data_IF_962461734053
#
_entry.id   IF_962461734053
#
_cell.length_a   1.000
_cell.length_b   1.000
_cell.length_c   1.000
_cell.angle_alpha   90.00
_cell.angle_beta   90.00
_cell.angle_gamma   90.00
#
_symmetry.space_group_name_H-M   'P 1'
#
loop_
_entity.id
_entity.type
_entity.pdbx_description
1 polymer ?
#
# COMPACT_ATOMS: atom_id res chain seq x y z
N UNK A 1 -2.99 -10.63 -5.61
CA UNK A 1 -4.20 -9.88 -6.76
C UNK A 1 -3.69 -9.07 -7.09
N UNK A 2 -4.77 -8.34 -8.01
CA UNK A 2 -4.59 -7.24 -8.86
C UNK A 2 -4.34 -5.88 -7.66
N UNK A 3 -3.28 -5.03 -8.73
CA UNK A 3 -3.01 -3.55 -7.89
C UNK A 3 -4.31 -2.66 -8.51
N UNK A 4 -4.31 -2.48 -7.64
CA UNK A 4 -5.52 -0.90 -7.59
C UNK A 4 -6.34 -0.40 -6.16
N UNK A 5 -7.34 -0.10 -6.71
CA UNK A 5 -7.82 0.58 -5.38
C UNK A 5 -8.76 -0.07 -5.40
N UNK A 6 -9.24 -0.58 -3.83
CA UNK A 6 -10.38 -1.47 -3.48
C UNK A 6 -11.38 -1.29 -2.62
N UNK A 7 -12.63 -0.97 -2.76
CA UNK A 7 -13.65 -0.50 -1.55
C UNK A 7 -13.61 -1.16 -0.24
N UNK A 8 -13.76 -2.56 -0.49
CA UNK A 8 -13.84 -3.27 0.49
C UNK A 8 -12.68 -3.77 1.44
N UNK A 9 -12.59 -4.39 2.34
CA UNK A 9 -11.35 -5.34 3.16
C UNK A 9 -10.98 -5.95 2.05
N UNK A 10 -10.00 -6.91 2.33
CA UNK A 10 -9.41 -7.75 1.35
C UNK A 10 -8.83 -8.64 2.30
N UNK A 11 -9.15 -10.22 1.92
CA UNK A 11 -8.40 -11.38 2.54
C UNK A 11 -7.02 -11.31 2.88
N UNK A 12 -6.71 -11.48 4.13
CA UNK A 12 -5.24 -11.35 4.70
C UNK A 12 -3.74 -12.44 3.54
N UNK A 13 -4.54 -13.03 2.82
CA UNK A 13 -3.55 -14.14 2.54
C UNK A 13 -3.65 -13.89 0.85
N UNK A 14 -4.56 -12.90 0.25
CA UNK A 14 -4.39 -12.19 -0.92
C UNK A 14 -3.47 -10.86 -0.56
N UNK A 15 -3.47 -10.33 0.48
CA UNK A 15 -2.73 -9.15 0.84
C UNK A 15 -0.94 -9.44 0.85
N UNK A 16 -1.03 -10.99 1.58
CA UNK A 16 0.53 -11.56 2.19
C UNK A 16 0.95 -11.92 0.40
N UNK A 17 0.19 -12.73 -0.70
CA UNK A 17 0.43 -12.81 -1.34
C UNK A 17 0.84 -11.84 -2.31
N UNK A 18 0.27 -10.65 -2.17
CA UNK A 18 0.65 -9.54 -3.27
C UNK A 18 2.43 -8.90 -2.57
N UNK A 19 1.84 -8.71 -1.46
CA UNK A 19 3.83 -8.52 -0.47
C UNK A 19 4.82 -9.44 -1.37
N UNK A 20 4.59 -10.81 -1.59
CA UNK A 20 5.53 -12.27 -2.05
C UNK A 20 5.53 -11.53 -3.70
N UNK A 21 5.08 -10.89 -4.10
CA UNK A 21 5.24 -10.73 -5.20
C UNK A 21 6.25 -9.22 -5.63
N UNK A 22 6.23 -8.28 -4.25
CA UNK A 22 6.89 -7.39 -4.13
C UNK A 22 6.07 -5.75 -4.40
N UNK A 23 4.70 -6.50 -4.28
CA UNK A 23 3.47 -5.36 -4.53
C UNK A 23 4.06 -4.44 -3.12
N UNK A 24 3.20 -2.84 -2.84
CA UNK A 24 2.93 -2.48 -1.96
C UNK A 24 1.28 -2.24 -1.60
N UNK A 25 1.19 -2.45 -0.08
CA UNK A 25 -0.48 -2.38 0.84
C UNK A 25 -0.09 -1.24 1.01
N UNK A 26 -1.32 -0.44 0.46
CA UNK A 26 -1.72 0.34 1.02
C UNK A 26 -2.86 0.63 2.12
N UNK A 27 -2.68 0.75 3.40
CA UNK A 27 -4.33 0.45 4.13
C UNK A 27 -4.47 2.57 4.27
N UNK A 28 -6.13 2.39 4.17
CA UNK A 28 -6.82 3.95 4.86
C UNK A 28 -8.11 3.32 5.88
N UNK A 29 -8.23 4.15 6.25
CA UNK A 29 -10.07 3.89 6.78
C UNK A 29 -10.69 5.07 6.01
N UNK A 30 -10.67 6.64 6.87
CA UNK A 30 -11.68 7.79 6.29
C UNK A 30 -10.16 8.71 5.99
N UNK A 31 -9.58 8.75 5.01
CA UNK A 31 -8.40 9.43 5.06
C UNK A 31 -9.47 10.38 4.05
N UNK A 32 -8.74 11.70 4.17
CA UNK A 32 -9.47 12.71 3.19
C UNK A 32 -9.57 12.05 1.62
N UNK A 33 -10.23 12.66 1.04
CA UNK A 33 -10.71 12.33 -0.55
C UNK A 33 -8.95 12.36 -0.93
N UNK A 34 -8.58 13.59 -0.96
CA UNK A 34 -7.36 14.47 -2.16
C UNK A 34 -6.56 13.11 -1.54
N UNK A 35 -6.39 12.47 -0.64
CA UNK A 35 -5.26 11.60 -0.23
C UNK A 35 -5.43 9.65 -1.15
N UNK A 36 -6.85 9.81 -1.09
CA UNK A 36 -6.68 8.63 -2.25
C UNK A 36 -6.85 8.90 -3.36
N UNK A 37 -6.99 10.09 -3.63
CA UNK A 37 -7.00 10.29 -5.36
C UNK A 37 -5.53 10.01 -6.22
N UNK A 38 -4.58 10.60 -4.87
CA UNK A 38 -3.41 9.90 -5.24
C UNK A 38 -2.73 8.45 -5.60
N UNK A 39 -3.47 7.55 -4.79
CA UNK A 39 -3.62 6.27 -5.70
C UNK A 39 -4.25 5.94 -6.60
N UNK A 40 -5.27 6.78 -6.89
CA UNK A 40 -5.91 6.20 -7.80
C UNK A 40 -5.85 6.08 -9.14
N UNK A 41 -4.73 5.93 -9.92
CA UNK A 41 -4.06 5.90 -11.15
C UNK A 41 -3.86 4.71 -11.53
N UNK A 42 -3.24 4.23 -13.08
CA UNK A 42 -3.17 2.89 -13.21
C UNK A 42 -1.83 2.26 -12.51
N UNK A 43 -1.92 2.08 -10.87
CA UNK A 43 -0.31 1.85 -10.06
C UNK A 43 -0.38 0.25 -10.55
N UNK A 44 0.67 0.06 -11.51
CA UNK A 44 1.13 -1.37 -11.08
C UNK A 44 2.20 -1.77 -10.02
N UNK A 45 1.81 -2.67 -9.60
CA UNK A 45 2.55 -2.92 -8.18
C UNK A 45 2.07 -2.11 -7.05
N UNK A 46 0.98 -1.80 -6.69
CA UNK A 46 0.06 -1.01 -5.66
C UNK A 46 -0.81 -1.40 -5.75
N UNK A 47 -1.53 -1.93 -4.05
CA UNK A 47 -2.86 -2.50 -3.94
C UNK A 47 -3.46 -1.68 -2.85
N UNK A 48 -4.57 -0.67 -2.68
CA UNK A 48 -4.55 0.63 -1.49
C UNK A 48 -6.33 -0.14 -1.29
N UNK A 49 -6.41 -0.93 0.32
CA UNK A 49 -7.55 -1.50 0.29
C UNK A 49 -8.09 -0.29 2.05
N UNK A 50 -9.16 -0.78 2.75
CA UNK A 50 -9.77 0.22 3.61
C UNK A 50 -9.31 -1.13 4.83
N UNK A 51 -9.39 -0.60 6.15
CA UNK A 51 -8.79 -0.96 7.28
C UNK A 51 -9.56 -0.01 8.58
N UNK A 52 -10.85 -0.78 8.70
CA UNK A 52 -11.37 0.04 10.09
C UNK A 52 -10.37 0.41 11.23
N UNK A 53 -10.17 1.83 11.74
CA UNK A 53 -9.67 1.65 12.91
C UNK A 53 -8.34 2.85 12.95
N UNK A 54 -8.40 2.91 11.81
CA UNK A 54 -6.95 3.90 11.37
C UNK A 54 -7.39 5.38 10.92
N UNK A 55 -8.64 5.65 11.38
CA UNK A 55 -9.17 6.80 10.77
C UNK A 55 -8.49 8.11 9.77
N UNK A 56 -7.38 9.12 9.90
CA UNK A 56 -7.62 9.82 9.14
C UNK A 56 -5.80 9.13 8.54
N UNK A 57 -4.78 8.16 9.38
CA UNK A 57 -3.57 7.58 9.33
C UNK A 57 -3.62 6.46 7.87
N UNK A 58 -2.32 6.63 6.79
CA UNK A 58 -2.47 5.90 6.01
C UNK A 58 -0.91 5.06 6.42
N UNK A 59 -0.65 3.86 6.05
CA UNK A 59 -0.26 2.86 6.31
C UNK A 59 0.49 1.93 4.53
N UNK A 60 1.69 2.36 4.38
CA UNK A 60 2.09 1.43 3.39
C UNK A 60 2.69 0.62 4.17
N UNK A 61 2.70 -0.67 3.43
CA UNK A 61 3.76 -1.84 3.30
C UNK A 61 3.90 -2.69 2.40
N UNK A 62 4.86 -3.11 2.74
CA UNK A 62 5.79 -3.82 1.94
C UNK A 62 6.60 -5.19 2.30
N UNK A 63 7.32 -6.20 1.66
CA UNK A 63 7.67 -7.33 2.42
C UNK A 63 8.72 -6.88 3.71
N UNK A 64 7.55 -7.54 4.55
CA UNK A 64 8.68 -7.26 5.75
C UNK A 64 9.03 -5.95 6.44
N UNK A 65 8.47 -4.95 6.11
CA UNK A 65 8.52 -3.11 5.63
C UNK A 65 7.25 -2.37 5.82
N UNK A 66 7.00 -1.65 6.84
CA UNK A 66 5.97 -0.23 7.10
C UNK A 66 6.56 1.06 6.93
N UNK A 67 5.60 1.41 6.78
CA UNK A 67 5.62 2.81 7.27
C UNK A 67 4.10 3.51 6.97
N UNK A 68 4.19 4.12 8.57
CA UNK A 68 2.96 4.57 9.50
C UNK A 68 3.06 5.87 8.66
N UNK A 69 2.00 7.09 8.39
CA UNK A 69 2.05 7.78 8.47
C UNK A 69 0.32 8.76 9.62
N UNK A 70 0.53 9.38 10.24
CA UNK A 70 -0.59 9.59 10.61
C UNK A 70 -1.25 10.76 10.28
N UNK A 71 -0.52 11.58 9.26
CA UNK A 71 -0.96 12.59 8.40
C UNK A 71 -0.37 11.88 7.10
N UNK A 72 -1.63 12.09 5.69
CA UNK A 72 -0.56 12.01 4.94
C UNK A 72 0.38 12.82 4.02
N UNK A 73 1.91 12.27 3.72
CA UNK A 73 2.86 13.07 3.07
C UNK A 73 3.26 12.22 2.06
N UNK A 74 3.45 12.82 0.61
CA UNK A 74 3.25 12.35 -0.03
C UNK A 74 4.78 11.72 -1.08
N UNK A 75 5.96 12.47 -0.49
CA UNK A 75 7.08 12.51 -0.70
C UNK A 75 7.71 11.53 -0.21
N UNK A 76 7.11 11.22 1.49
CA UNK A 76 7.53 10.33 2.41
C UNK A 76 6.96 8.62 1.77
N UNK A 77 5.80 8.52 1.04
CA UNK A 77 4.83 7.44 0.54
C UNK A 77 5.59 7.25 -0.58
N UNK A 78 6.20 8.17 -1.38
CA UNK A 78 6.61 8.29 -3.22
C UNK A 78 7.77 7.43 -2.43
N UNK A 79 8.92 8.26 -1.63
CA UNK A 79 10.19 7.47 -1.60
C UNK A 79 9.99 6.00 -0.89
N UNK A 80 8.97 5.56 -0.21
CA UNK A 80 8.63 4.45 0.76
C UNK A 80 8.50 3.09 -0.50
N UNK A 81 7.90 3.79 -1.94
CA UNK A 81 7.36 3.07 -2.93
C UNK A 81 8.16 2.43 -3.67
N UNK A 82 9.02 3.71 -4.17
CA UNK A 82 10.51 3.58 -5.19
C UNK A 82 11.38 2.53 -4.47
N UNK A 83 11.84 2.68 -3.29
CA UNK A 83 12.09 2.12 -2.29
C UNK A 83 12.12 0.51 -1.97
N UNK A 84 10.69 0.10 -2.13
CA UNK A 84 10.48 -1.25 -1.88
C UNK A 84 9.67 -1.99 -2.96
N UNK A 85 8.87 -1.38 -3.90
CA UNK A 85 7.86 -1.60 -4.92
C UNK A 85 9.02 -2.86 -5.74
N UNK A 86 8.64 -3.99 -6.18
CA UNK A 86 9.06 -4.79 -6.40
C UNK A 86 10.20 -6.14 -6.14
N UNK A 87 10.26 -5.62 -4.84
CA UNK A 87 11.10 -6.11 -3.85
C UNK A 87 10.55 -7.08 -2.32
N UNK A 88 9.97 -8.26 -2.89
CA UNK A 88 9.40 -9.31 -2.64
C UNK A 88 10.36 -10.41 -2.74
N UNK A 89 9.85 -11.28 -1.29
CA UNK A 89 10.68 -12.58 -1.35
C UNK A 89 10.97 -13.42 -2.55
N UNK A 90 9.96 -13.11 -3.59
CA UNK A 90 10.23 -14.00 -5.02
C UNK A 90 11.36 -13.01 -5.73
N UNK A 91 11.69 -12.13 -5.26
CA UNK A 91 12.58 -11.13 -6.48
C UNK A 91 13.49 -10.45 -5.54
N UNK A 92 14.62 -11.25 -5.09
CA UNK A 92 15.31 -10.76 -4.53
C UNK A 92 16.71 -10.04 -4.77
N UNK A 93 16.70 -8.75 -3.91
CA UNK A 93 17.53 -7.80 -4.73
C UNK A 93 19.25 -8.46 -4.39
N UNK A 94 20.09 -8.26 -5.81
CA UNK A 94 21.30 -8.79 -5.18
C UNK A 94 22.19 -8.32 -5.07
#
# INVERSE_FOLDING_TARGET
MNSGVYDQEQPQEKLVHSLEHGNIVIYYDEPGEETINEFSGPWDGIVVVPKPGLGESIVLTAWTKKLAQPQFDPDAAASFIDEYRGRGPENPVR
#
